data_IF_683524259316
#
_entry.id   IF_683524259316
#
_cell.length_a   1.000
_cell.length_b   1.000
_cell.length_c   1.000
_cell.angle_alpha   90.00
_cell.angle_beta   90.00
_cell.angle_gamma   90.00
#
_symmetry.space_group_name_H-M   'P 1'
#
loop_
_entity.id
_entity.type
_entity.pdbx_description
1 polymer ?
#
# COMPACT_ATOMS: atom_id res chain seq x y z
N UNK A 1 -7.87 -5.23 11.45
CA UNK A 1 -8.41 -4.46 10.17
C UNK A 1 -7.42 -2.98 10.32
N UNK A 2 -6.82 -2.07 8.96
CA UNK A 2 -7.12 -0.95 9.25
C UNK A 2 -8.35 -0.28 8.93
N UNK A 3 -8.28 0.78 9.04
CA UNK A 3 -9.52 1.89 9.03
C UNK A 3 -8.70 3.28 8.71
N UNK A 4 -8.59 3.42 7.37
CA UNK A 4 -8.75 5.45 7.10
C UNK A 4 -9.35 6.07 6.59
N UNK A 5 -10.86 5.46 6.05
CA UNK A 5 -11.52 6.02 5.66
C UNK A 5 -12.57 4.73 4.84
N UNK A 6 -13.76 4.69 6.62
CA UNK A 6 -15.02 3.73 5.80
C UNK A 6 -15.94 4.84 5.28
N UNK A 7 -16.66 6.05 5.67
CA UNK A 7 -18.04 6.35 5.87
C UNK A 7 -18.95 5.69 7.10
N UNK A 8 -20.32 6.27 6.95
CA UNK A 8 -20.93 6.29 8.14
C UNK A 8 -21.70 5.42 7.64
N UNK A 9 -21.67 4.63 6.38
CA UNK A 9 -22.62 3.31 5.76
C UNK A 9 -21.76 2.15 5.66
N UNK A 10 -21.35 1.53 6.93
CA UNK A 10 -20.07 0.66 6.21
C UNK A 10 -20.59 -1.07 6.19
N UNK A 11 -20.73 -1.76 5.40
CA UNK A 11 -21.16 -2.72 5.59
C UNK A 11 -20.06 -4.16 6.68
N UNK A 12 -19.00 -3.83 5.97
CA UNK A 12 -17.79 -4.06 6.43
C UNK A 12 -17.54 -4.09 7.85
N UNK A 13 -17.68 -2.52 8.45
CA UNK A 13 -17.62 -2.20 9.97
C UNK A 13 -18.71 -3.19 10.80
N UNK A 14 -20.08 -2.83 10.05
CA UNK A 14 -21.18 -4.27 10.28
C UNK A 14 -20.73 -5.54 10.87
N UNK A 15 -19.77 -5.68 9.99
CA UNK A 15 -19.65 -7.51 9.50
C UNK A 15 -18.88 -7.55 10.82
N UNK A 16 -18.09 -6.52 10.90
CA UNK A 16 -16.66 -6.90 12.22
C UNK A 16 -17.64 -6.58 13.76
N UNK A 17 -18.53 -5.53 13.89
CA UNK A 17 -19.44 -5.42 14.59
C UNK A 17 -20.20 -6.96 14.85
N UNK A 18 -20.86 -7.38 13.92
CA UNK A 18 -21.42 -9.12 14.43
C UNK A 18 -20.40 -10.34 14.56
N UNK A 19 -19.02 -9.98 14.01
CA UNK A 19 -18.04 -10.96 14.15
C UNK A 19 -17.40 -11.15 16.25
N UNK A 20 -17.70 -9.61 16.48
CA UNK A 20 -17.26 -9.06 18.58
C UNK A 20 -18.45 -10.14 18.68
N UNK A 21 -19.72 -9.88 18.39
CA UNK A 21 -21.05 -9.86 19.25
C UNK A 21 -20.94 -11.63 19.28
N UNK A 22 -20.65 -12.51 18.37
CA UNK A 22 -20.09 -14.03 17.62
C UNK A 22 -19.11 -14.35 18.82
N UNK A 23 -18.47 -13.83 19.45
CA UNK A 23 -17.25 -14.04 20.41
C UNK A 23 -15.94 -14.21 19.42
N UNK A 24 -16.29 -13.60 18.47
CA UNK A 24 -14.70 -13.67 18.15
C UNK A 24 -14.09 -12.46 18.10
N UNK A 25 -12.63 -12.54 18.12
CA UNK A 25 -11.82 -11.59 18.26
C UNK A 25 -11.62 -10.91 17.06
N UNK A 26 -11.57 -9.62 17.51
CA UNK A 26 -11.62 -8.24 16.60
C UNK A 26 -10.81 -7.45 16.67
N UNK A 27 -10.11 -7.22 16.05
CA UNK A 27 -8.80 -5.94 16.13
C UNK A 27 -9.11 -5.05 15.26
N UNK A 28 -9.22 -3.47 15.29
CA UNK A 28 -9.38 -2.38 14.35
C UNK A 28 -8.31 -1.28 14.54
N UNK A 29 -7.43 -0.85 13.95
CA UNK A 29 -6.41 0.07 13.71
C UNK A 29 -7.17 1.09 13.37
N UNK A 30 -7.37 1.97 14.00
CA UNK A 30 -8.56 3.84 13.06
C UNK A 30 -7.73 4.63 13.21
N UNK A 31 -7.57 5.80 12.03
CA UNK A 31 -6.81 6.41 11.67
C UNK A 31 -7.80 7.83 12.10
N UNK A 32 -7.52 8.32 13.43
CA UNK A 32 -8.35 9.52 13.55
C UNK A 32 -8.37 10.71 12.53
N UNK A 33 -7.11 10.90 12.11
CA UNK A 33 -6.90 12.21 11.54
C UNK A 33 -7.10 12.06 10.37
N UNK A 34 -8.11 10.99 9.82
CA UNK A 34 -8.09 10.60 7.90
C UNK A 34 -9.26 12.27 7.93
N UNK A 35 -9.05 13.20 7.39
CA UNK A 35 -9.35 14.37 6.60
C UNK A 35 -10.60 13.91 5.98
N UNK A 36 -11.69 14.85 6.32
CA UNK A 36 -13.05 14.49 6.23
C UNK A 36 -13.78 13.47 6.62
N UNK A 37 -13.39 12.46 7.42
CA UNK A 37 -13.70 11.04 7.89
C UNK A 37 -13.68 11.12 9.27
N UNK A 38 -13.08 12.21 10.07
CA UNK A 38 -12.96 12.14 11.86
C UNK A 38 -13.73 11.72 11.99
N UNK A 39 -15.27 11.93 12.16
CA UNK A 39 -16.70 11.68 13.04
C UNK A 39 -16.90 10.41 12.62
N UNK A 40 -16.80 10.18 11.15
CA UNK A 40 -17.22 8.76 11.15
C UNK A 40 -16.43 7.43 11.80
N UNK A 41 -15.10 7.73 11.25
CA UNK A 41 -14.19 6.92 11.92
C UNK A 41 -14.19 6.77 13.47
N UNK A 42 -14.44 8.32 14.42
CA UNK A 42 -14.62 8.06 15.87
C UNK A 42 -15.98 7.25 15.99
N UNK A 43 -16.94 7.50 15.57
CA UNK A 43 -17.81 6.79 15.89
C UNK A 43 -18.18 5.50 15.28
N UNK A 44 -17.46 4.64 14.55
CA UNK A 44 -17.31 3.58 14.81
C UNK A 44 -16.64 2.76 15.20
N UNK A 45 -15.50 3.50 15.81
CA UNK A 45 -14.54 3.45 16.44
C UNK A 45 -15.30 3.06 18.54
N UNK A 46 -16.23 4.30 18.57
CA UNK A 46 -17.18 3.56 19.61
C UNK A 46 -17.68 2.83 19.52
N UNK A 47 -18.38 2.27 18.75
CA UNK A 47 -19.61 1.18 18.58
C UNK A 47 -18.59 -0.44 18.31
N UNK A 48 -17.67 -0.16 18.20
CA UNK A 48 -16.91 -1.27 18.06
C UNK A 48 -16.11 -1.71 19.49
N UNK A 49 -15.86 -0.54 20.17
CA UNK A 49 -15.40 -0.63 21.70
C UNK A 49 -16.83 -1.48 22.39
N UNK A 50 -18.25 -0.90 22.23
CA UNK A 50 -19.32 -1.22 22.58
C UNK A 50 -19.31 -2.22 22.54
N UNK A 51 -19.20 -3.60 22.02
CA UNK A 51 -19.86 -4.65 21.29
C UNK A 51 -18.16 -5.96 22.19
N UNK A 52 -16.92 -4.85 22.70
CA UNK A 52 -15.37 -5.75 23.36
C UNK A 52 -14.70 -6.03 22.23
N UNK A 53 -14.58 -5.04 20.87
CA UNK A 53 -14.00 -5.08 19.91
C UNK A 53 -12.62 -4.28 20.25
N UNK A 54 -11.14 -4.81 20.07
CA UNK A 54 -9.84 -4.18 20.45
C UNK A 54 -9.58 -2.86 19.37
N UNK A 55 -10.34 -1.62 19.77
CA UNK A 55 -9.72 -0.92 18.65
C UNK A 55 -8.21 0.26 19.22
N UNK A 56 -7.36 0.22 18.39
CA UNK A 56 -6.31 0.99 18.06
C UNK A 56 -6.24 2.02 17.68
N UNK A 57 -5.26 3.13 17.93
CA UNK A 57 -5.87 4.49 17.42
C UNK A 57 -4.30 4.92 16.95
N UNK A 58 -3.75 4.05 15.96
CA UNK A 58 -3.17 4.17 15.09
C UNK A 58 -1.49 4.03 15.98
N UNK A 59 -0.23 5.09 15.05
CA UNK A 59 0.83 4.69 16.11
C UNK A 59 1.19 6.29 15.83
N UNK A 60 1.78 6.68 16.96
CA UNK A 60 2.09 8.06 17.66
C UNK A 60 3.22 8.48 16.65
N UNK A 61 2.78 9.70 15.48
CA UNK A 61 3.76 9.85 15.04
C UNK A 61 3.77 9.53 13.34
N UNK A 62 3.15 8.46 13.15
CA UNK A 62 2.60 8.22 11.80
C UNK A 62 1.53 7.87 11.29
N UNK A 63 0.90 8.17 10.29
CA UNK A 63 -0.36 8.03 9.60
C UNK A 63 -0.70 6.75 9.49
N UNK A 64 -1.52 6.19 9.60
CA UNK A 64 -1.69 4.28 8.92
C UNK A 64 -2.90 4.92 8.08
N UNK A 65 -2.11 4.46 6.64
CA UNK A 65 -2.68 4.59 5.87
C UNK A 65 -2.61 3.19 4.71
N UNK A 66 -1.84 2.15 4.95
CA UNK A 66 -2.58 0.62 4.96
C UNK A 66 -3.29 0.30 4.84
N UNK A 67 -4.18 -0.32 3.63
CA UNK A 67 -5.51 -1.02 3.22
C UNK A 67 -5.37 -2.73 3.66
N UNK A 68 -5.23 -3.04 4.76
CA UNK A 68 -5.38 -4.29 5.51
C UNK A 68 -6.12 -4.39 5.97
N UNK A 69 -6.81 -6.61 5.54
CA UNK A 69 -7.59 -6.82 6.27
C UNK A 69 -7.17 -8.53 6.59
N UNK A 70 -7.41 -9.02 7.90
CA UNK A 70 -6.55 -10.40 8.15
C UNK A 70 -7.83 -11.01 9.03
N UNK A 71 -8.08 -12.26 8.38
CA UNK A 71 -8.76 -13.67 9.30
C UNK A 71 -8.11 -14.71 9.64
N UNK A 72 -7.75 -14.92 10.53
CA UNK A 72 -7.16 -15.88 11.22
C UNK A 72 -8.24 -17.30 11.51
N UNK A 73 -7.81 -18.48 10.81
CA UNK A 73 -8.87 -19.62 11.02
C UNK A 73 -8.28 -20.49 11.39
N UNK A 74 -7.99 -21.51 12.52
CA UNK A 74 -8.13 -22.54 13.08
C UNK A 74 -8.88 -23.78 11.86
N UNK A 75 -8.21 -24.53 11.00
CA UNK A 75 -8.56 -24.88 10.11
C UNK A 75 -7.67 -26.66 10.38
N UNK A 76 -8.62 -27.47 10.20
CA UNK A 76 -8.27 -29.42 9.98
C UNK A 76 -7.46 -29.95 8.55
N UNK A 77 -6.56 -30.15 9.44
CA UNK A 77 -6.16 -30.85 7.97
C UNK A 77 -5.46 -32.31 8.34
N UNK A 78 -5.17 -32.66 7.17
CA UNK A 78 -4.35 -34.39 7.44
C UNK A 78 -3.59 -34.45 8.47
N UNK A 79 -2.66 -33.56 8.99
CA UNK A 79 -1.80 -33.94 9.66
C UNK A 79 -2.25 -32.95 11.03
N UNK A 80 -3.17 -32.93 11.30
CA UNK A 80 -3.85 -31.57 12.62
C UNK A 80 -4.42 -30.66 12.06
N UNK A 81 -4.00 -29.72 13.32
CA UNK A 81 -4.96 -28.22 13.16
C UNK A 81 -3.81 -26.91 12.48
N UNK A 82 -4.32 -26.36 11.77
CA UNK A 82 -3.31 -25.56 11.26
C UNK A 82 -3.85 -23.95 11.66
N UNK A 83 -3.41 -22.58 11.67
CA UNK A 83 -3.91 -21.70 11.49
C UNK A 83 -3.81 -20.79 10.73
N UNK A 84 -4.99 -20.50 9.54
CA UNK A 84 -4.50 -20.12 8.12
C UNK A 84 -4.58 -18.70 8.20
N UNK A 85 -4.21 -17.94 7.70
CA UNK A 85 -4.38 -16.21 7.47
C UNK A 85 -4.53 -16.23 6.15
N UNK A 86 -5.95 -15.23 5.98
CA UNK A 86 -6.89 -14.87 4.97
C UNK A 86 -6.43 -13.51 5.24
N UNK A 87 -6.05 -12.97 4.13
CA UNK A 87 -5.49 -11.76 3.19
C UNK A 87 -6.08 -10.98 2.63
N UNK A 88 -6.67 -9.21 2.76
CA UNK A 88 -7.06 -8.53 1.77
C UNK A 88 -5.89 -7.38 2.12
N UNK A 89 -5.34 -7.25 0.80
CA UNK A 89 -4.51 -5.89 0.81
C UNK A 89 -5.05 -5.45 -0.26
N UNK A 90 -4.98 -3.71 0.09
CA UNK A 90 -5.70 -2.89 -1.02
C UNK A 90 -5.16 -1.54 -1.35
N UNK A 91 -5.29 -1.16 -2.55
CA UNK A 91 -4.84 0.40 -3.05
C UNK A 91 -5.80 1.49 -2.50
N UNK A 92 -6.76 1.18 -2.19
CA UNK A 92 -7.82 1.90 -1.82
C UNK A 92 -8.70 1.72 -0.47
N UNK A 93 -9.65 2.61 -0.51
CA UNK A 93 -10.14 2.61 1.17
C UNK A 93 -10.73 1.70 1.19
N UNK A 94 -11.48 1.36 2.50
CA UNK A 94 -13.14 0.51 2.71
C UNK A 94 -13.99 1.04 2.87
N UNK A 95 -14.07 2.45 1.80
CA UNK A 95 -15.50 3.20 1.96
C UNK A 95 -16.20 3.09 0.58
N UNK A 96 -17.44 2.52 0.83
CA UNK A 96 -18.51 2.38 0.03
C UNK A 96 -18.69 3.21 -1.39
N UNK A 97 -19.13 4.38 -1.09
CA UNK A 97 -19.07 5.72 -1.84
C UNK A 97 -17.55 5.54 -2.83
N UNK A 98 -16.42 5.66 -2.47
CA UNK A 98 -15.06 5.92 -2.84
C UNK A 98 -14.76 4.49 -3.59
N UNK A 99 -15.32 3.36 -3.24
CA UNK A 99 -14.56 1.95 -4.31
C UNK A 99 -16.28 2.04 -5.62
N UNK A 100 -16.59 3.16 -5.24
CA UNK A 100 -17.86 3.27 -6.70
C UNK A 100 -17.51 4.16 -7.34
N UNK A 101 -16.37 5.19 -7.39
CA UNK A 101 -16.20 6.25 -7.95
C UNK A 101 -14.36 6.21 -8.11
N UNK A 102 -13.79 5.51 -7.61
CA UNK A 102 -12.39 5.51 -7.97
C UNK A 102 -11.91 3.86 -8.82
N UNK A 103 -10.92 3.37 -9.31
CA UNK A 103 -10.07 2.59 -9.49
C UNK A 103 -9.53 2.01 -8.78
N UNK A 104 -9.51 0.77 -7.99
CA UNK A 104 -8.65 0.57 -7.34
C UNK A 104 -8.09 -0.91 -7.31
N UNK A 105 -7.16 -1.45 -6.63
CA UNK A 105 -6.48 -2.91 -6.80
C UNK A 105 -6.95 -3.55 -5.28
N UNK A 106 -7.39 -4.66 -5.40
CA UNK A 106 -7.24 -5.78 -4.28
C UNK A 106 -6.90 -7.14 -4.31
N UNK A 107 -5.83 -7.32 -3.19
CA UNK A 107 -5.39 -8.59 -3.52
C UNK A 107 -5.74 -9.98 -2.36
N UNK A 108 -6.61 -10.95 -2.49
CA UNK A 108 -6.98 -11.68 -1.87
C UNK A 108 -6.19 -12.89 -1.87
N UNK A 109 -5.62 -13.50 -0.52
CA UNK A 109 -4.40 -14.57 -0.72
C UNK A 109 -4.88 -14.79 0.79
N UNK A 110 -4.37 -16.46 0.92
CA UNK A 110 -3.73 -17.51 1.97
C UNK A 110 -2.22 -17.67 1.81
N UNK A 111 -1.53 -17.07 1.14
CA UNK A 111 0.38 -17.63 0.88
C UNK A 111 0.42 -17.45 2.47
N UNK A 112 1.12 -18.17 2.86
CA UNK A 112 1.63 -18.25 4.42
C UNK A 112 2.48 -17.57 4.67
N UNK A 113 3.76 -17.37 4.05
CA UNK A 113 4.57 -15.81 3.50
C UNK A 113 4.17 -14.31 3.74
N UNK A 114 3.21 -14.40 2.64
CA UNK A 114 1.95 -12.93 2.92
C UNK A 114 1.03 -12.55 4.54
N UNK A 115 1.00 -14.06 4.39
CA UNK A 115 0.06 -13.73 6.07
C UNK A 115 1.14 -13.92 6.88
N UNK A 116 2.11 -14.21 7.48
CA UNK A 116 3.25 -13.56 8.37
C UNK A 116 3.98 -12.38 8.00
N UNK A 117 4.20 -11.53 7.15
CA UNK A 117 4.21 -10.42 6.76
C UNK A 117 2.98 -9.48 7.25
N UNK A 118 2.06 -9.58 7.17
CA UNK A 118 1.06 -9.21 7.24
C UNK A 118 0.41 -8.76 8.82
N UNK A 119 0.68 -10.63 9.19
CA UNK A 119 0.59 -10.44 10.95
C UNK A 119 1.72 -9.60 11.48
N UNK A 120 3.13 -9.61 11.15
CA UNK A 120 4.29 -8.53 11.77
C UNK A 120 3.87 -6.87 11.52
N UNK A 121 3.46 -6.61 10.30
CA UNK A 121 3.10 -5.02 10.50
C UNK A 121 1.67 -5.11 11.59
N UNK A 122 0.50 -6.21 12.00
CA UNK A 122 -0.60 -6.01 12.78
C UNK A 122 0.08 -5.98 13.67
N UNK A 123 0.98 -6.39 14.49
CA UNK A 123 1.78 -6.49 15.70
C UNK A 123 2.53 -5.43 16.06
N UNK A 124 3.05 -4.95 15.07
CA UNK A 124 3.77 -3.05 14.95
C UNK A 124 2.66 -1.91 15.07
N UNK A 125 1.62 -1.92 14.59
CA UNK A 125 0.27 -1.39 14.94
C UNK A 125 -0.37 -1.44 16.33
N UNK A 126 -0.39 -2.70 16.79
CA UNK A 126 -1.37 -2.63 18.17
C UNK A 126 -0.08 -2.41 19.23
N UNK A 127 1.30 -2.27 18.95
CA UNK A 127 2.23 -2.10 19.94
C UNK A 127 3.24 -3.32 20.91
N UNK A 128 2.95 -4.23 19.61
CA UNK A 128 3.10 -6.01 20.48
C UNK A 128 4.42 -6.37 19.61
N UNK A 129 4.44 -5.24 18.95
CA UNK A 129 6.01 -6.04 18.27
C UNK A 129 6.82 -4.37 17.60
N UNK A 130 8.19 -4.64 17.54
CA UNK A 130 9.03 -4.19 16.86
C UNK A 130 8.83 -4.39 14.85
N UNK A 131 9.52 -3.43 14.18
CA UNK A 131 9.47 -3.55 12.64
C UNK A 131 10.58 -4.79 12.50
N UNK A 132 10.31 -4.94 11.79
CA UNK A 132 10.68 -6.29 11.38
C UNK A 132 11.26 -6.59 9.69
N UNK A 133 12.00 -7.27 9.43
CA UNK A 133 12.37 -7.58 8.20
C UNK A 133 11.57 -8.47 7.43
N UNK A 134 10.30 -7.49 6.46
CA UNK A 134 9.05 -8.44 5.60
C UNK A 134 9.91 -9.45 4.74
N UNK A 135 9.13 -10.05 4.38
CA UNK A 135 9.77 -11.61 2.94
C UNK A 135 8.85 -10.62 1.77
N UNK A 136 7.53 -9.96 1.55
CA UNK A 136 6.62 -9.87 0.11
C UNK A 136 7.04 -8.32 0.64
N UNK A 137 6.68 -7.63 1.85
CA UNK A 137 5.81 -6.65 1.55
C UNK A 137 6.83 -5.84 2.14
N UNK A 138 6.83 -4.45 1.18
CA UNK A 138 7.41 -3.40 1.20
C UNK A 138 7.43 -2.26 2.37
N UNK A 139 7.06 -2.48 3.45
CA UNK A 139 6.60 -1.29 4.41
C UNK A 139 7.02 0.28 4.96
N UNK A 140 6.53 1.45 4.83
CA UNK A 140 6.86 2.62 4.74
C UNK A 140 6.38 2.49 6.44
N UNK A 141 7.28 3.34 6.93
CA UNK A 141 8.18 4.36 6.84
C UNK A 141 9.63 4.02 6.66
N UNK A 142 9.66 2.25 6.59
CA UNK A 142 10.95 1.29 6.65
C UNK A 142 12.11 1.03 5.58
N UNK A 143 11.16 0.26 5.03
CA UNK A 143 11.39 -0.79 3.72
C UNK A 143 10.91 0.15 2.29
N UNK A 144 10.13 0.61 2.54
CA UNK A 144 9.49 0.79 1.17
C UNK A 144 10.13 1.80 -0.13
N UNK A 145 11.07 2.57 0.76
CA UNK A 145 11.57 4.08 -0.13
C UNK A 145 12.64 3.36 -0.69
N UNK A 146 13.51 2.75 0.24
CA UNK A 146 14.95 1.88 -0.11
C UNK A 146 14.66 1.01 -0.87
N UNK A 147 13.76 0.40 -1.28
CA UNK A 147 13.02 -0.78 -2.17
C UNK A 147 13.21 -0.35 -3.69
N UNK A 148 12.09 0.81 -3.43
CA UNK A 148 12.10 1.55 -4.57
C UNK A 148 13.41 1.96 -5.13
N UNK A 149 14.16 3.05 -4.43
CA UNK A 149 15.53 3.37 -5.00
C UNK A 149 16.22 2.16 -5.55
N UNK A 150 16.47 0.80 -4.80
CA UNK A 150 17.17 -0.45 -5.54
C UNK A 150 16.62 -1.31 -6.48
N UNK A 151 15.32 -0.93 -6.24
CA UNK A 151 14.53 -1.82 -7.44
C UNK A 151 15.14 -0.75 -9.10
N UNK A 152 15.00 0.83 -9.03
CA UNK A 152 15.18 1.38 -10.05
C UNK A 152 16.71 1.62 -10.41
N UNK A 153 17.64 1.39 -9.06
CA UNK A 153 19.17 0.94 -9.53
C UNK A 153 19.68 -0.33 -10.15
N UNK A 154 18.80 -1.49 -10.11
CA UNK A 154 18.69 -2.10 -10.63
C UNK A 154 18.55 -2.35 -11.71
N UNK A 155 17.76 -1.78 -12.61
CA UNK A 155 16.94 -1.55 -13.79
C UNK A 155 18.07 -0.59 -14.52
N UNK A 156 18.54 0.24 -14.00
CA UNK A 156 19.91 1.25 -14.13
C UNK A 156 21.12 0.39 -14.38
N UNK A 157 21.33 -1.06 -13.92
CA UNK A 157 22.73 -1.94 -13.90
C UNK A 157 21.98 -2.39 -15.00
N UNK A 158 20.92 -2.84 -14.86
CA UNK A 158 20.68 -3.92 -16.01
C UNK A 158 20.84 -2.96 -18.07
N UNK A 159 20.56 -1.50 -17.86
CA UNK A 159 20.68 -1.08 -19.03
C UNK A 159 22.09 -0.60 -19.28
N UNK A 160 22.82 -0.38 -17.83
CA UNK A 160 24.55 -0.29 -18.39
C UNK A 160 24.89 -0.84 -18.79
N UNK A 161 24.73 -2.46 -18.64
CA UNK A 161 25.36 -3.94 -19.09
C UNK A 161 24.65 -4.24 -20.41
N UNK A 162 24.07 -3.07 -21.05
CA UNK A 162 23.12 -3.63 -22.63
C UNK A 162 22.18 -4.52 -22.70
N UNK A 163 21.48 -5.01 -21.42
CA UNK A 163 20.01 -5.79 -21.04
C UNK A 163 18.68 -4.71 -21.27
N UNK A 164 17.80 -5.45 -21.36
CA UNK A 164 16.68 -4.80 -21.64
C UNK A 164 16.56 -4.41 -19.79
N UNK A 165 15.77 -3.09 -20.22
CA UNK A 165 15.91 -2.85 -18.98
C UNK A 165 14.08 -1.64 -18.84
N UNK A 166 12.94 -1.98 -18.02
CA UNK A 166 11.96 -1.12 -18.09
C UNK A 166 11.45 -0.88 -16.97
N UNK A 167 10.63 0.32 -16.33
CA UNK A 167 9.96 1.27 -15.30
C UNK A 167 8.81 1.31 -15.96
N UNK A 168 7.36 1.22 -15.64
CA UNK A 168 5.95 1.56 -15.46
C UNK A 168 5.85 1.89 -13.86
N UNK A 169 5.09 3.01 -13.66
CA UNK A 169 4.51 3.11 -12.18
C UNK A 169 3.56 4.22 -12.30
N UNK A 170 2.45 3.93 -12.07
CA UNK A 170 1.42 4.50 -11.79
C UNK A 170 1.07 5.11 -10.53
N UNK A 171 0.83 6.21 -9.79
CA UNK A 171 0.61 6.90 -8.46
C UNK A 171 -0.17 7.97 -9.05
N UNK A 172 -0.68 8.92 -7.93
CA UNK A 172 -1.63 10.02 -8.12
C UNK A 172 -0.58 11.20 -8.07
N UNK A 173 1.11 11.32 -7.33
CA UNK A 173 1.86 11.79 -7.04
C UNK A 173 3.29 11.47 -7.12
N UNK A 174 4.53 12.31 -8.05
CA UNK A 174 5.25 12.03 -7.83
C UNK A 174 6.65 13.24 -7.40
N UNK A 175 6.75 13.60 -6.39
CA UNK A 175 7.33 14.63 -5.94
C UNK A 175 8.52 14.27 -4.72
N UNK A 176 8.98 13.18 -4.49
CA UNK A 176 10.07 13.00 -3.42
C UNK A 176 11.59 13.03 -4.34
N UNK A 177 12.51 13.59 -3.50
CA UNK A 177 13.66 14.19 -4.92
C UNK A 177 14.68 13.17 -5.28
N UNK A 178 14.59 12.04 -4.27
CA UNK A 178 15.97 11.37 -4.08
C UNK A 178 15.50 10.00 -5.64
N UNK A 179 14.19 9.92 -5.26
CA UNK A 179 13.24 8.70 -6.71
C UNK A 179 13.56 9.67 -8.20
N UNK A 180 12.75 10.86 -8.23
CA UNK A 180 13.50 11.51 -9.16
C UNK A 180 14.70 11.69 -9.73
N UNK A 181 15.47 11.59 -8.69
CA UNK A 181 17.08 11.83 -9.35
C UNK A 181 17.49 10.44 -9.64
N UNK A 182 17.05 9.13 -8.65
CA UNK A 182 17.51 7.88 -9.03
C UNK A 182 16.89 7.96 -10.75
N UNK A 183 15.47 8.07 -11.04
CA UNK A 183 14.53 7.83 -12.34
C UNK A 183 15.59 8.76 -13.52
N UNK A 184 16.11 10.14 -13.19
CA UNK A 184 17.06 10.64 -14.45
C UNK A 184 18.54 9.80 -14.47
N UNK A 185 18.84 9.59 -13.88
CA UNK A 185 19.84 8.16 -13.42
C UNK A 185 19.70 7.00 -14.86
N UNK A 186 18.87 6.64 -14.48
CA UNK A 186 18.42 5.66 -15.26
C UNK A 186 17.57 6.13 -16.40
N UNK A 187 17.04 6.84 -16.56
CA UNK A 187 16.90 7.39 -18.20
C UNK A 187 18.38 7.79 -18.88
N UNK A 188 19.01 8.34 -18.42
CA UNK A 188 20.80 8.61 -18.83
C UNK A 188 21.25 7.41 -19.38
N UNK A 189 21.00 6.35 -18.51
CA UNK A 189 21.44 5.23 -18.44
C UNK A 189 20.58 4.07 -19.34
N UNK A 190 19.75 4.00 -20.26
CA UNK A 190 19.02 3.87 -21.45
C UNK A 190 18.03 3.02 -20.98
N UNK A 191 17.42 3.17 -19.59
CA UNK A 191 15.92 2.80 -19.09
C UNK A 191 14.82 2.96 -19.64
N UNK A 192 13.86 2.73 -20.03
CA UNK A 192 12.80 2.81 -20.84
C UNK A 192 11.72 2.88 -19.24
N UNK A 193 10.80 4.37 -19.35
CA UNK A 193 10.21 4.97 -18.35
C UNK A 193 9.42 5.44 -18.90
N UNK A 194 8.06 4.76 -18.21
CA UNK A 194 6.74 5.10 -18.63
C UNK A 194 5.88 5.54 -17.35
N UNK A 195 5.96 7.03 -16.77
CA UNK A 195 4.88 7.24 -15.56
C UNK A 195 3.52 7.54 -15.97
N UNK A 196 3.00 7.55 -15.15
CA UNK A 196 1.11 7.53 -15.14
C UNK A 196 1.04 8.36 -13.87
N UNK A 197 1.13 9.61 -14.27
CA UNK A 197 0.47 10.83 -12.32
C UNK A 197 -0.64 11.43 -13.15
N UNK A 198 -1.65 11.38 -12.10
CA UNK A 198 -2.65 11.92 -12.44
C UNK A 198 -3.08 13.36 -11.81
N UNK A 199 -2.06 13.53 -10.37
CA UNK A 199 -2.04 14.92 -9.85
C UNK A 199 -0.45 15.88 -9.78
N UNK A 200 -0.12 15.94 -8.93
CA UNK A 200 1.49 16.58 -8.80
C UNK A 200 2.49 15.80 -9.16
N UNK A 201 3.32 16.58 -10.20
CA UNK A 201 4.48 15.42 -10.90
C UNK A 201 5.16 16.54 -11.06
N UNK A 202 6.61 16.67 -10.11
CA UNK A 202 7.58 18.05 -10.21
C UNK A 202 8.74 16.94 -11.27
N UNK A 203 8.86 15.89 -11.71
CA UNK A 203 9.44 15.23 -12.71
C UNK A 203 9.41 16.32 -14.17
N UNK A 204 10.49 16.30 -14.76
CA UNK A 204 10.60 16.95 -16.54
C UNK A 204 10.90 16.07 -16.98
N UNK A 205 10.40 15.27 -17.71
CA UNK A 205 10.09 14.26 -19.01
C UNK A 205 10.73 14.62 -20.35
N UNK A 206 11.26 13.90 -21.62
CA UNK A 206 11.71 14.08 -22.53
C UNK A 206 12.89 15.26 -22.54
N UNK A 207 13.58 16.12 -21.70
CA UNK A 207 14.81 16.44 -21.54
C UNK A 207 15.89 15.92 -21.99
N UNK A 208 16.52 16.39 -23.19
CA UNK A 208 17.93 15.55 -24.07
C UNK A 208 19.42 15.37 -23.16
N UNK A 209 19.61 14.40 -23.12
CA UNK A 209 20.83 14.45 -21.96
C UNK A 209 20.29 14.12 -20.48
N UNK A 210 19.05 14.22 -19.96
CA UNK A 210 18.57 14.18 -18.81
C UNK A 210 17.54 12.92 -18.88
N UNK A 211 16.40 13.17 -19.62
CA UNK A 211 15.12 12.19 -18.97
C UNK A 211 14.54 12.04 -20.45
N UNK A 212 15.17 11.59 -21.73
CA UNK A 212 14.05 11.87 -22.91
C UNK A 212 14.08 10.71 -23.04
N UNK A 213 14.54 9.41 -22.09
CA UNK A 213 13.30 7.87 -21.99
C UNK A 213 12.59 7.92 -21.14
N UNK A 214 12.54 9.17 -20.75
CA UNK A 214 11.06 9.07 -19.85
C UNK A 214 9.71 9.71 -20.63
N UNK A 215 8.50 8.96 -19.97
CA UNK A 215 7.58 9.92 -20.76
C UNK A 215 6.07 9.54 -19.89
N UNK A 216 5.75 10.63 -19.11
CA UNK A 216 4.71 10.97 -18.22
C UNK A 216 3.57 11.96 -18.92
N UNK A 217 2.38 10.57 -18.43
CA UNK A 217 0.78 10.77 -19.05
C UNK A 217 0.11 11.08 -17.71
N UNK A 218 -1.10 11.41 -17.79
CA UNK A 218 -2.33 11.50 -16.79
C UNK A 218 -3.35 11.07 -17.45
N UNK A 219 -4.46 10.24 -16.81
CA UNK A 219 -5.47 9.52 -17.36
C UNK A 219 -6.03 10.41 -16.46
N UNK A 220 -7.48 10.77 -17.11
CA UNK A 220 -9.06 11.41 -16.85
C UNK A 220 -9.70 10.51 -17.64
N UNK A 221 -10.65 10.18 -16.63
CA UNK A 221 -11.90 9.43 -16.80
C UNK A 221 -13.44 9.59 -16.28
N UNK A 222 -14.11 8.86 -16.58
CA UNK A 222 -15.32 8.36 -15.48
C UNK A 222 -15.11 8.10 -14.31
N UNK A 223 -14.25 7.61 -13.82
CA UNK A 223 -13.67 6.90 -12.41
C UNK A 223 -11.92 7.98 -11.97
N UNK A 224 -12.01 8.51 -10.79
CA UNK A 224 -11.10 8.57 -9.86
C UNK A 224 -9.91 7.21 -10.56
N UNK A 225 -8.76 7.97 -11.33
CA UNK A 225 -7.38 7.28 -11.46
C UNK A 225 -6.67 6.74 -10.01
N UNK A 226 -6.99 5.98 -8.98
CA UNK A 226 -6.21 6.10 -7.78
C UNK A 226 -5.78 5.00 -7.59
N UNK A 227 -5.62 3.66 -8.01
CA UNK A 227 -4.51 2.75 -7.58
C UNK A 227 -3.09 3.07 -8.01
N UNK A 228 -2.23 2.34 -7.33
CA UNK A 228 -0.63 2.92 -7.54
C UNK A 228 -0.39 1.59 -7.74
N UNK A 229 0.44 1.30 -8.63
CA UNK A 229 0.99 -0.07 -9.15
C UNK A 229 2.41 0.42 -10.20
N UNK A 230 3.72 -0.50 -9.20
CA UNK A 230 5.00 -0.26 -9.95
C UNK A 230 5.65 -1.41 -10.66
N UNK A 231 6.23 -1.44 -11.89
CA UNK A 231 6.31 -2.56 -12.69
C UNK A 231 7.87 -2.15 -12.72
N UNK A 232 8.90 -3.31 -12.52
CA UNK A 232 10.14 -3.23 -13.67
C UNK A 232 10.55 -4.59 -13.71
N UNK A 233 11.18 -4.54 -14.87
CA UNK A 233 11.66 -5.53 -15.65
C UNK A 233 12.61 -6.62 -14.82
N UNK A 234 12.75 -5.87 -13.85
CA UNK A 234 13.96 -7.27 -13.49
C UNK A 234 14.77 -8.59 -13.68
N UNK A 235 15.62 -8.11 -15.06
CA UNK A 235 16.07 -8.97 -16.00
C UNK A 235 15.24 -10.37 -15.97
N UNK A 236 13.88 -10.05 -16.79
CA UNK A 236 12.64 -10.44 -17.17
C UNK A 236 12.12 -10.92 -15.84
N UNK A 237 12.09 -11.15 -14.61
CA UNK A 237 11.11 -11.57 -13.46
C UNK A 237 9.72 -11.07 -13.77
N UNK A 238 9.95 -9.47 -13.83
CA UNK A 238 8.27 -8.61 -14.07
C UNK A 238 7.92 -8.43 -12.97
N UNK A 239 8.56 -7.83 -11.83
CA UNK A 239 8.20 -7.61 -10.32
C UNK A 239 7.08 -6.22 -10.68
N UNK A 240 5.71 -6.86 -10.62
CA UNK A 240 4.57 -5.99 -9.80
C UNK A 240 4.39 -5.65 -9.02
N UNK A 241 4.49 -4.68 -8.70
CA UNK A 241 3.90 -4.14 -7.35
C UNK A 241 2.81 -3.19 -6.38
N UNK A 242 1.71 -3.81 -5.82
CA UNK A 242 0.45 -2.78 -5.55
C UNK A 242 1.03 -2.04 -4.35
N UNK A 243 0.54 -0.95 -4.69
CA UNK A 243 1.10 -0.21 -2.96
C UNK A 243 -0.43 0.90 -3.08
N UNK A 244 -0.19 1.14 -1.53
CA UNK A 244 -1.34 2.75 -1.39
C UNK A 244 -0.37 3.82 -1.06
N UNK A 245 1.57 3.69 -1.52
CA UNK A 245 1.53 5.18 -1.50
C UNK A 245 1.88 5.27 -2.36
N UNK A 246 1.95 7.01 -2.68
CA UNK A 246 2.49 7.55 -4.08
C UNK A 246 3.71 7.80 -3.48
N UNK A 247 4.64 8.14 -4.67
CA UNK A 247 6.53 8.73 -4.54
C UNK A 247 6.58 10.36 -3.75
N UNK A 248 6.38 10.36 -2.44
CA UNK A 248 5.98 11.73 -2.08
C UNK A 248 6.94 11.60 -0.76
N UNK A 249 7.86 12.31 -0.05
CA UNK A 249 8.29 12.12 1.36
C UNK A 249 7.06 12.04 2.58
N UNK A 250 5.73 12.10 2.69
CA UNK A 250 4.84 12.20 3.43
C UNK A 250 4.60 10.27 3.28
N UNK A 251 4.44 9.73 2.03
CA UNK A 251 3.95 8.27 1.94
C UNK A 251 5.47 7.69 2.67
N UNK A 252 6.61 7.64 2.07
CA UNK A 252 7.39 7.24 2.14
C UNK A 252 8.09 7.05 3.59
N UNK A 253 7.80 8.51 4.35
CA UNK A 253 8.57 8.52 5.83
C UNK A 253 7.56 9.20 6.80
N UNK A 254 6.42 8.88 6.41
CA UNK A 254 5.16 9.93 7.44
C UNK A 254 4.37 9.18 7.34
N UNK A 255 4.28 8.34 7.08
CA UNK A 255 2.80 7.12 6.96
C UNK A 255 3.19 5.96 7.11
N UNK A 256 2.40 4.53 7.42
CA UNK A 256 2.54 3.35 7.49
C UNK A 256 1.65 3.26 6.19
N UNK A 257 2.56 2.22 4.88
CA UNK A 257 2.19 2.25 3.92
C UNK A 257 2.39 0.77 3.33
#
# INVERSE_FOLDING_TARGET
>A
MTVYRTGTDSVLMRSLIRAAQNGKEVTVVVELMARFDEEANIGWATRLEEVGAHVVYGVVGYKTHAKMLMIVRREEERHGSVLRRYVHLGTGNYHPRTARLYTDFGLLTCDPDVGLDVNEVFKQLTGLGRAQTLKHLWQAPFALHANIIAAIEEETKAARAGKRARIIAKMNSLLEPETIRKLYEASQAGVRIDLIVRGVCTLRPGIKGLSENIRVRSIIGRFLEHHRIFYFHAGGKENVILSSADWMDRNFFRRIE
#
